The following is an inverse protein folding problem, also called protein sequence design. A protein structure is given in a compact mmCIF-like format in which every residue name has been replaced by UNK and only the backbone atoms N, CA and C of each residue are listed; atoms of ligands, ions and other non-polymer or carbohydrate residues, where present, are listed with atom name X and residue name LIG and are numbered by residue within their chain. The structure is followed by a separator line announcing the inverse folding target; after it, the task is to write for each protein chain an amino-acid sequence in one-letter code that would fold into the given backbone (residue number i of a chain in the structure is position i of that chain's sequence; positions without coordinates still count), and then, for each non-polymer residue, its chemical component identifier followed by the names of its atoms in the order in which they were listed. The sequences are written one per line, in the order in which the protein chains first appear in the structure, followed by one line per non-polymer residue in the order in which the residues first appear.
data_IF_968389471513
#
_entry.id   IF_968389471513
#
_cell.length_a   1.000
_cell.length_b   1.000
_cell.length_c   1.000
_cell.angle_alpha   90.00
_cell.angle_beta   90.00
_cell.angle_gamma   90.00
#
_symmetry.space_group_name_H-M   'P 1'
#
loop_
_entity.id
_entity.type
_entity.pdbx_description
1 polymer ?
#
# COMPACT_ATOMS: atom_id res chain seq x y z
N UNK A 1 26.94 10.52 10.41
CA UNK A 1 25.77 11.31 10.23
C UNK A 1 25.47 12.21 8.87
N UNK A 2 25.46 12.04 7.82
CA UNK A 2 25.34 12.83 6.50
C UNK A 2 24.70 12.51 5.63
N UNK A 3 23.68 11.23 5.59
CA UNK A 3 22.48 10.70 4.35
C UNK A 3 21.31 11.57 4.06
N UNK A 4 21.75 13.13 4.51
CA UNK A 4 20.76 13.97 4.49
C UNK A 4 21.60 15.15 3.06
N UNK A 5 22.62 15.10 3.22
CA UNK A 5 23.58 16.07 2.23
C UNK A 5 23.26 16.20 0.85
N UNK A 6 22.87 15.48 0.27
CA UNK A 6 22.28 14.79 -1.16
C UNK A 6 20.68 15.38 -0.86
N UNK A 7 20.26 16.65 -1.07
CA UNK A 7 18.55 16.75 -1.02
C UNK A 7 18.60 15.46 -2.14
N UNK A 8 16.67 15.46 -1.73
CA UNK A 8 16.25 14.20 -2.55
C UNK A 8 16.00 14.57 -4.25
N UNK A 9 16.08 15.94 -4.33
CA UNK A 9 15.94 17.09 -5.48
C UNK A 9 17.45 16.64 -6.35
N UNK A 10 18.49 16.62 -5.69
CA UNK A 10 19.81 15.92 -6.27
C UNK A 10 19.65 14.65 -6.67
N UNK A 11 19.05 13.75 -5.56
CA UNK A 11 19.40 12.16 -6.42
C UNK A 11 18.35 12.07 -7.73
N UNK A 12 17.53 12.90 -7.96
CA UNK A 12 16.35 12.68 -8.87
C UNK A 12 17.02 13.25 -10.20
N UNK A 13 17.64 14.97 -9.99
CA UNK A 13 18.73 15.07 -10.84
C UNK A 13 19.19 14.89 -11.66
N UNK A 14 20.51 14.17 -10.80
CA UNK A 14 21.47 12.56 -11.29
C UNK A 14 20.96 11.83 -11.94
N UNK A 15 19.54 11.04 -11.67
CA UNK A 15 18.77 9.93 -12.03
C UNK A 15 18.31 9.89 -13.56
N UNK A 16 17.62 11.74 -13.94
CA UNK A 16 17.04 12.02 -14.81
C UNK A 16 18.78 12.06 -16.30
N UNK A 17 19.89 12.93 -15.53
CA UNK A 17 20.79 12.49 -16.52
C UNK A 17 21.35 11.21 -17.07
N UNK A 18 21.28 10.53 -16.12
CA UNK A 18 21.62 9.01 -16.13
C UNK A 18 20.89 8.39 -16.99
N UNK A 19 19.47 8.55 -17.12
CA UNK A 19 18.16 8.02 -18.00
C UNK A 19 18.32 8.70 -19.51
N UNK A 20 18.72 10.35 -20.04
CA UNK A 20 19.09 10.90 -20.72
C UNK A 20 20.15 9.96 -21.53
N UNK A 21 20.99 9.80 -20.82
CA UNK A 21 22.41 8.96 -21.32
C UNK A 21 21.92 7.36 -21.41
N UNK A 22 21.01 6.43 -20.40
CA UNK A 22 20.41 5.69 -21.07
C UNK A 22 19.78 5.13 -22.23
N UNK A 23 19.12 6.13 -22.71
CA UNK A 23 18.40 6.45 -23.76
C UNK A 23 19.07 6.56 -25.08
N UNK A 24 20.07 7.29 -24.93
CA UNK A 24 21.14 7.55 -25.71
C UNK A 24 21.79 5.71 -26.74
N UNK A 25 21.95 5.05 -25.47
CA UNK A 25 22.63 3.67 -25.52
C UNK A 25 21.49 2.77 -26.05
N UNK A 26 20.36 3.10 -25.81
CA UNK A 26 18.98 2.11 -26.14
C UNK A 26 18.67 2.63 -28.41
N UNK A 27 18.78 3.69 -28.34
CA UNK A 27 18.51 4.29 -29.85
C UNK A 27 19.65 4.03 -31.01
N UNK A 28 20.97 3.52 -30.01
CA UNK A 28 22.23 3.13 -31.25
C UNK A 28 21.66 1.74 -31.58
N UNK A 29 21.09 1.44 -30.66
CA UNK A 29 20.42 -0.12 -30.93
C UNK A 29 19.40 -0.30 -31.45
N UNK A 30 18.30 0.29 -31.84
CA UNK A 30 17.10 0.39 -31.85
C UNK A 30 16.19 -0.42 -33.03
N UNK A 31 17.08 -0.77 -34.29
CA UNK A 31 17.03 -1.30 -35.36
C UNK A 31 16.90 -3.03 -34.99
N UNK A 32 16.97 -3.29 -33.79
CA UNK A 32 17.39 -4.48 -33.68
C UNK A 32 15.79 -5.65 -32.67
N UNK A 33 15.50 -4.50 -32.45
CA UNK A 33 14.64 -4.87 -30.92
C UNK A 33 13.36 -6.13 -31.87
N UNK A 34 13.42 -7.04 -31.25
CA UNK A 34 12.34 -8.08 -31.43
C UNK A 34 11.07 -8.21 -30.64
N UNK A 35 9.86 -8.08 -30.38
CA UNK A 35 8.89 -8.33 -29.24
C UNK A 35 8.46 -9.51 -28.92
N UNK A 36 8.36 -10.11 -30.10
CA UNK A 36 8.52 -12.14 -29.37
C UNK A 36 9.56 -12.46 -28.67
N UNK A 37 10.82 -12.01 -28.56
CA UNK A 37 11.77 -12.35 -28.23
C UNK A 37 11.85 -11.75 -26.64
N UNK A 38 11.28 -10.05 -26.58
CA UNK A 38 11.52 -9.66 -25.39
C UNK A 38 10.12 -10.31 -24.53
N UNK A 39 9.41 -10.87 -25.08
CA UNK A 39 8.51 -11.70 -24.49
C UNK A 39 8.34 -12.65 -23.72
N UNK A 40 9.23 -13.80 -24.90
CA UNK A 40 10.14 -14.67 -24.04
C UNK A 40 10.71 -14.72 -22.78
N UNK A 41 11.75 -13.26 -23.08
CA UNK A 41 12.44 -12.85 -21.89
C UNK A 41 11.57 -12.40 -20.38
N UNK A 42 10.34 -11.93 -21.14
CA UNK A 42 9.96 -11.33 -19.84
C UNK A 42 9.43 -12.49 -18.94
N UNK A 43 8.40 -13.63 -19.20
CA UNK A 43 7.92 -14.51 -18.98
C UNK A 43 8.89 -15.63 -18.31
N UNK A 44 10.36 -15.78 -18.66
CA UNK A 44 11.53 -16.58 -18.39
C UNK A 44 11.94 -15.81 -17.05
N UNK A 45 11.99 -14.18 -17.24
CA UNK A 45 12.69 -13.81 -15.76
C UNK A 45 11.70 -13.92 -14.89
N UNK A 46 10.65 -13.98 -15.11
CA UNK A 46 9.87 -14.45 -13.83
C UNK A 46 9.17 -15.50 -13.71
N UNK A 47 9.48 -16.57 -14.65
CA UNK A 47 9.01 -17.64 -14.61
C UNK A 47 9.72 -18.82 -12.94
N UNK A 48 10.56 -19.11 -12.80
CA UNK A 48 10.26 -19.19 -11.04
C UNK A 48 10.37 -18.07 -9.68
N UNK A 49 9.22 -18.55 -9.55
CA UNK A 49 8.14 -17.16 -8.82
C UNK A 49 9.34 -17.27 -7.27
N UNK A 50 9.86 -16.52 -6.84
CA UNK A 50 10.35 -16.04 -6.33
C UNK A 50 9.13 -14.95 -5.02
N UNK A 51 8.75 -15.73 -4.08
CA UNK A 51 8.20 -14.74 -2.82
C UNK A 51 8.55 -14.53 -1.71
N UNK A 52 9.19 -13.71 -1.19
CA UNK A 52 9.55 -12.07 -0.02
C UNK A 52 8.45 -12.58 1.33
N UNK A 53 9.21 -12.86 2.09
CA UNK A 53 8.34 -12.63 3.34
C UNK A 53 8.74 -11.61 3.97
N UNK A 54 8.10 -10.00 4.31
CA UNK A 54 8.51 -9.68 5.78
C UNK A 54 8.19 -9.87 7.01
N UNK A 55 8.76 -9.93 8.11
CA UNK A 55 8.82 -10.26 9.27
C UNK A 55 9.56 -9.64 10.37
N UNK A 56 9.31 -10.67 11.07
CA UNK A 56 10.27 -10.32 12.60
C UNK A 56 10.85 -8.85 13.21
N UNK A 57 9.99 -8.38 13.36
CA UNK A 57 10.21 -6.85 13.47
C UNK A 57 10.82 -6.74 14.68
N UNK A 58 12.27 -6.45 14.41
CA UNK A 58 13.74 -5.72 16.05
C UNK A 58 13.83 -4.43 16.03
N UNK A 59 13.54 -3.87 16.91
CA UNK A 59 13.92 -2.16 16.89
C UNK A 59 15.86 -2.69 17.50
N UNK A 60 16.98 -2.22 16.82
CA UNK A 60 17.57 -1.62 16.30
C UNK A 60 18.13 -0.57 16.90
N UNK A 61 19.63 0.09 16.83
CA UNK A 61 20.59 1.13 17.16
C UNK A 61 20.95 1.55 18.30
N UNK A 62 21.76 2.37 18.33
CA UNK A 62 22.53 2.80 19.58
C UNK A 62 21.25 3.84 20.55
N UNK A 63 21.35 4.01 21.79
CA UNK A 63 20.25 4.98 22.51
C UNK A 63 19.77 6.19 22.01
N UNK A 64 20.30 6.45 21.11
CA UNK A 64 19.90 7.98 20.52
C UNK A 64 19.07 7.57 19.32
N UNK A 65 19.38 6.26 18.51
CA UNK A 65 19.05 6.13 16.95
C UNK A 65 18.33 4.86 16.88
N UNK A 66 17.76 4.55 17.79
CA UNK A 66 16.02 3.52 17.59
C UNK A 66 16.00 3.24 16.18
N UNK A 67 15.82 2.70 15.62
CA UNK A 67 14.77 2.23 14.29
C UNK A 67 14.62 0.74 14.31
N UNK A 68 13.26 0.67 14.03
CA UNK A 68 13.20 -0.81 13.75
C UNK A 68 12.95 -1.68 11.95
N UNK A 69 13.58 -2.59 11.94
CA UNK A 69 13.98 -3.38 11.14
C UNK A 69 13.44 -4.85 10.78
N UNK A 70 12.57 -5.18 9.45
CA UNK A 70 12.23 -5.97 9.23
C UNK A 70 13.16 -7.29 8.77
N UNK A 71 12.86 -8.63 8.84
CA UNK A 71 13.54 -9.82 8.24
C UNK A 71 12.88 -9.65 6.94
N UNK A 72 13.63 -9.57 5.85
CA UNK A 72 13.39 -10.65 4.72
C UNK A 72 13.87 -11.19 4.15
N UNK A 73 13.03 -12.58 3.86
CA UNK A 73 13.24 -14.14 3.91
C UNK A 73 12.75 -14.13 2.54
N UNK A 74 13.50 -15.12 1.44
CA UNK A 74 12.87 -15.92 0.78
C UNK A 74 12.24 -17.00 1.15
N UNK A 75 10.95 -17.51 0.93
CA UNK A 75 10.22 -18.34 1.12
C UNK A 75 10.92 -19.94 1.31
N UNK A 76 11.90 -20.02 0.48
CA UNK A 76 12.23 -21.16 -0.13
C UNK A 76 13.80 -21.27 1.09
N UNK A 77 14.23 -20.01 1.53
CA UNK A 77 15.21 -19.93 2.27
C UNK A 77 15.72 -19.50 3.85
N UNK A 78 16.04 -20.19 4.27
CA UNK A 78 15.92 -19.49 6.26
C UNK A 78 16.68 -18.23 6.61
N UNK A 79 17.73 -18.15 5.20
CA UNK A 79 18.29 -16.85 5.90
C UNK A 79 17.55 -15.71 5.18
N UNK A 80 17.88 -14.71 5.78
CA UNK A 80 17.35 -12.96 5.23
C UNK A 80 18.04 -11.96 5.46
N UNK A 81 17.61 -11.03 4.53
CA UNK A 81 18.32 -10.06 5.42
C UNK A 81 17.44 -8.85 6.09
N UNK A 82 18.19 -8.28 6.83
CA UNK A 82 17.66 -7.33 7.80
C UNK A 82 17.03 -5.41 6.70
N UNK A 83 16.24 -5.52 6.36
CA UNK A 83 15.98 -3.68 6.33
C UNK A 83 14.91 -2.65 7.04
N UNK A 84 15.63 -1.50 7.05
CA UNK A 84 14.39 -0.59 7.75
C UNK A 84 13.42 0.16 6.64
N UNK A 85 12.47 0.29 7.69
CA UNK A 85 11.27 1.01 6.18
C UNK A 85 11.85 2.18 5.64
N UNK A 86 12.92 2.80 6.14
CA UNK A 86 14.05 4.03 5.19
C UNK A 86 14.93 3.21 3.98
N UNK A 87 14.99 2.32 4.29
CA UNK A 87 15.46 1.31 3.15
C UNK A 87 14.72 0.69 1.76
N UNK A 88 13.11 0.80 2.59
CA UNK A 88 12.09 0.24 1.49
C UNK A 88 11.77 1.40 0.78
N UNK A 89 11.67 2.89 1.48
CA UNK A 89 11.62 4.09 0.84
C UNK A 89 12.86 4.86 -0.44
N UNK A 90 14.13 4.29 0.20
CA UNK A 90 15.45 4.46 -0.79
C UNK A 90 15.10 3.95 -2.24
N UNK A 91 14.93 2.29 -1.72
CA UNK A 91 14.52 0.94 -3.28
C UNK A 91 13.64 1.51 -4.28
N UNK A 92 11.96 2.15 -3.44
CA UNK A 92 11.28 2.84 -3.81
C UNK A 92 11.64 4.33 -5.19
N UNK A 93 12.42 5.20 -4.17
CA UNK A 93 12.90 6.56 -4.92
C UNK A 93 14.00 5.87 -5.75
N UNK A 94 14.39 5.07 -5.80
CA UNK A 94 15.95 4.84 -7.08
C UNK A 94 14.92 4.32 -8.18
N UNK A 95 13.59 3.52 -8.32
CA UNK A 95 13.13 2.53 -9.21
C UNK A 95 12.65 3.58 -9.87
N UNK A 96 11.62 4.30 -8.76
CA UNK A 96 10.76 5.21 -9.72
C UNK A 96 11.54 6.67 -10.81
N UNK A 97 12.64 6.69 -9.88
CA UNK A 97 13.58 7.38 -10.75
C UNK A 97 14.24 7.44 -12.07
N UNK A 98 14.27 5.67 -12.45
CA UNK A 98 15.52 5.23 -12.91
C UNK A 98 14.14 4.87 -13.82
N UNK A 99 13.35 4.63 -14.31
CA UNK A 99 11.97 3.97 -14.73
C UNK A 99 10.91 4.51 -14.86
N UNK A 100 11.62 5.84 -15.58
CA UNK A 100 10.50 7.12 -15.68
C UNK A 100 9.12 6.29 -16.61
N UNK A 101 8.39 6.30 -16.25
CA UNK A 101 6.85 6.03 -17.18
C UNK A 101 6.71 4.57 -16.55
N UNK A 102 6.90 3.59 -15.42
CA UNK A 102 6.45 2.67 -15.20
C UNK A 102 6.46 2.87 -13.31
N UNK A 103 4.74 2.19 -13.52
CA UNK A 103 4.33 2.03 -12.32
C UNK A 103 4.73 1.24 -11.10
N UNK A 104 5.75 2.06 -10.50
CA UNK A 104 6.36 1.55 -9.10
C UNK A 104 5.13 0.55 -7.96
N UNK A 105 5.56 -0.15 -7.31
CA UNK A 105 4.47 -1.08 -6.57
C UNK A 105 4.32 0.25 -5.32
N UNK A 106 3.34 0.48 -4.76
CA UNK A 106 3.53 1.57 -3.84
C UNK A 106 4.00 1.26 -2.12
N UNK A 107 4.43 1.60 -1.48
CA UNK A 107 4.83 1.36 -0.35
C UNK A 107 3.59 1.55 1.03
N UNK A 108 3.19 1.46 1.83
CA UNK A 108 2.68 1.38 3.09
C UNK A 108 2.88 2.43 3.58
N UNK A 109 1.52 3.35 3.73
CA UNK A 109 1.63 4.76 4.26
C UNK A 109 2.78 4.88 5.56
N UNK A 110 3.35 6.08 5.52
CA UNK A 110 4.42 6.55 6.38
C UNK A 110 3.25 7.37 7.70
N UNK A 111 3.20 6.39 8.53
CA UNK A 111 2.73 7.27 9.75
C UNK A 111 3.45 7.93 10.61
N UNK A 112 3.85 9.09 10.70
CA UNK A 112 4.17 9.50 11.78
C UNK A 112 4.03 9.76 13.16
N UNK A 113 2.51 9.11 13.55
CA UNK A 113 2.49 9.32 14.98
C UNK A 113 2.79 8.41 15.74
N UNK A 114 3.71 8.54 16.59
CA UNK A 114 4.53 7.83 17.96
C UNK A 114 3.38 6.96 18.50
N UNK A 115 2.24 7.77 18.64
CA UNK A 115 1.51 6.64 19.69
C UNK A 115 0.86 4.80 18.41
N UNK A 116 0.81 5.30 17.24
CA UNK A 116 0.38 4.54 15.92
C UNK A 116 0.97 3.52 15.95
N UNK A 117 2.03 3.96 15.61
CA UNK A 117 3.48 2.98 15.26
C UNK A 117 4.06 2.26 16.48
N UNK A 118 3.46 2.09 17.34
CA UNK A 118 3.69 1.04 18.76
C UNK A 118 2.26 0.04 18.61
N UNK A 119 1.26 0.10 17.72
CA UNK A 119 0.36 -0.68 17.78
C UNK A 119 0.89 -2.01 17.14
N UNK A 120 0.26 -2.97 17.89
CA UNK A 120 0.65 -4.33 17.03
C UNK A 120 -0.17 -4.74 15.41
N UNK A 121 -1.55 -4.10 15.39
CA UNK A 121 -2.24 -4.13 14.57
C UNK A 121 -1.48 -2.76 13.06
N UNK A 122 -0.60 -2.01 13.35
CA UNK A 122 0.18 -0.98 12.48
C UNK A 122 1.30 -1.81 11.96
N UNK A 123 2.18 -2.53 12.78
CA UNK A 123 3.14 -3.30 12.87
C UNK A 123 2.83 -4.60 11.95
N UNK A 124 1.89 -4.88 11.43
CA UNK A 124 1.41 -5.87 10.80
C UNK A 124 1.05 -5.52 9.71
N UNK A 125 0.12 -4.62 9.31
CA UNK A 125 -0.03 -3.70 8.32
C UNK A 125 0.76 -3.53 8.02
N UNK A 126 1.98 -2.78 8.19
CA UNK A 126 2.97 -2.17 7.44
C UNK A 126 3.79 -3.15 6.82
N UNK A 127 3.70 -4.34 7.88
CA UNK A 127 4.76 -5.87 7.29
C UNK A 127 3.89 -6.45 6.23
N UNK A 128 2.84 -6.31 5.96
CA UNK A 128 2.07 -6.45 4.74
C UNK A 128 2.19 -5.69 3.79
N UNK A 129 2.27 -4.22 3.78
CA UNK A 129 2.62 -3.87 2.76
C UNK A 129 4.07 -3.38 2.44
N UNK A 130 5.25 -3.88 2.95
CA UNK A 130 6.21 -3.76 3.00
C UNK A 130 6.16 -5.06 1.69
N UNK A 131 5.62 -6.21 2.51
CA UNK A 131 5.62 -7.74 1.66
C UNK A 131 5.18 -7.33 0.45
N UNK A 132 4.12 -6.84 0.34
CA UNK A 132 3.35 -6.35 -1.17
C UNK A 132 4.14 -6.05 -1.73
N UNK A 133 4.47 -4.52 -1.63
CA UNK A 133 6.07 -3.95 -2.30
C UNK A 133 7.11 -4.70 -3.38
N UNK A 134 8.04 -5.33 -2.64
CA UNK A 134 8.50 -6.97 -2.49
C UNK A 134 8.33 -7.65 -3.89
N UNK A 135 7.42 -8.38 -3.28
CA UNK A 135 6.78 -9.20 -4.17
C UNK A 135 5.98 -8.58 -5.62
N UNK A 136 5.27 -7.73 -5.46
CA UNK A 136 5.22 -6.29 -7.01
C UNK A 136 6.47 -6.60 -7.62
N UNK A 137 7.67 -5.87 -6.66
CA UNK A 137 8.87 -5.67 -7.57
C UNK A 137 9.52 -6.95 -7.93
N UNK A 138 9.06 -7.88 -7.48
CA UNK A 138 9.58 -9.62 -8.21
C UNK A 138 8.84 -10.17 -8.79
N UNK A 139 7.92 -9.60 -9.28
CA UNK A 139 6.45 -10.33 -10.21
C UNK A 139 6.84 -9.13 -11.64
N UNK A 140 7.71 -7.98 -11.68
CA UNK A 140 7.82 -7.43 -12.27
C UNK A 140 9.44 -8.12 -13.41
N UNK A 141 9.69 -8.44 -14.24
CA UNK A 141 10.64 -9.03 -15.26
C UNK A 141 11.59 -7.88 -15.21
N UNK A 142 11.21 -6.61 -15.56
CA UNK A 142 12.01 -5.29 -15.45
C UNK A 142 12.49 -5.04 -14.31
N UNK A 143 11.85 -5.04 -13.29
CA UNK A 143 12.61 -4.68 -11.72
C UNK A 143 12.98 -5.75 -10.81
N UNK A 144 13.23 -6.47 -11.18
CA UNK A 144 13.33 -8.08 -10.57
C UNK A 144 14.93 -7.88 -11.02
N UNK A 145 15.63 -7.67 -12.06
CA UNK A 145 16.44 -7.67 -12.97
C UNK A 145 17.38 -6.43 -12.68
N UNK A 146 17.06 -5.46 -11.25
CA UNK A 146 18.10 -4.55 -11.01
C UNK A 146 18.69 -4.46 -9.97
N UNK A 147 19.81 -3.62 -10.35
CA UNK A 147 21.10 -4.13 -9.38
C UNK A 147 20.75 -3.15 -8.02
N UNK A 148 19.97 -2.29 -7.73
CA UNK A 148 19.50 -2.01 -6.79
C UNK A 148 18.63 -2.74 -6.21
N UNK A 149 17.72 -3.72 -6.78
CA UNK A 149 17.11 -4.41 -6.18
C UNK A 149 17.84 -6.20 -5.57
N UNK A 150 18.78 -6.38 -6.49
CA UNK A 150 19.64 -7.19 -6.40
C UNK A 150 20.79 -7.07 -4.94
N UNK A 151 21.16 -5.58 -5.12
CA UNK A 151 21.25 -5.36 -3.71
C UNK A 151 20.80 -5.43 -2.92
N UNK A 152 19.53 -4.73 -2.51
CA UNK A 152 18.55 -4.72 -1.45
C UNK A 152 18.74 -6.18 -1.13
N UNK A 153 18.50 -7.52 -1.83
CA UNK A 153 18.43 -8.81 -0.98
C UNK A 153 19.40 -9.39 -1.01
N UNK A 154 20.93 -8.64 -1.26
CA UNK A 154 22.25 -9.27 -1.11
C UNK A 154 22.81 -9.90 0.69
N UNK A 155 23.40 -10.59 0.28
CA UNK A 155 23.74 -10.93 2.08
C UNK A 155 23.62 -9.81 2.76
N UNK A 156 23.67 -9.64 4.47
CA UNK A 156 24.11 -8.66 5.46
C UNK A 156 25.38 -8.19 5.59
N UNK A 157 25.99 -7.45 4.91
CA UNK A 157 26.89 -6.67 4.99
C UNK A 157 26.76 -5.29 6.15
N UNK A 158 27.67 -5.02 6.65
CA UNK A 158 27.50 -3.86 7.96
C UNK A 158 26.71 -2.86 7.36
N UNK A 159 26.43 -1.85 8.31
CA UNK A 159 25.89 -0.77 7.98
C UNK A 159 26.82 -0.07 6.77
N UNK A 160 28.08 0.31 6.95
CA UNK A 160 29.23 1.22 6.06
C UNK A 160 28.92 0.28 4.48
N UNK A 161 29.09 -0.52 4.36
CA UNK A 161 28.98 -1.90 3.02
C UNK A 161 27.85 -1.80 2.40
N UNK A 162 26.52 -1.54 3.38
CA UNK A 162 24.92 -1.39 3.19
C UNK A 162 24.92 0.39 2.17
N UNK A 163 25.32 1.55 3.07
CA UNK A 163 25.50 2.56 3.16
C UNK A 163 26.55 2.90 1.71
N UNK A 164 27.48 2.17 1.21
CA UNK A 164 27.84 2.22 0.01
C UNK A 164 27.55 1.78 -1.09
N UNK A 165 26.75 0.44 -1.17
CA UNK A 165 25.84 -0.15 -1.84
C UNK A 165 24.69 0.49 -2.77
N UNK A 166 24.28 1.38 -1.00
CA UNK A 166 23.47 2.43 -1.83
C UNK A 166 23.53 3.15 -2.15
N UNK A 167 24.92 3.94 -2.28
CA UNK A 167 25.22 5.12 -3.42
C UNK A 167 25.69 4.39 -5.06
N UNK A 168 26.33 3.52 -4.50
CA UNK A 168 26.82 2.33 -5.93
C UNK A 168 25.46 2.45 -6.75
N UNK A 169 24.41 2.38 -6.47
CA UNK A 169 23.36 1.87 -7.25
C UNK A 169 22.51 2.73 -7.43
N UNK A 170 22.11 3.81 -6.89
CA UNK A 170 21.16 4.96 -7.10
C UNK A 170 21.06 5.73 -8.30
N UNK A 171 22.24 5.48 -8.74
CA UNK A 171 22.08 6.56 -10.26
C UNK A 171 23.01 5.85 -11.15
N UNK A 172 22.73 5.27 -12.22
CA UNK A 172 23.56 4.52 -13.03
C UNK A 172 22.43 4.24 -14.62
N UNK A 173 23.62 4.59 -15.51
CA UNK A 173 23.11 4.64 -16.70
C UNK A 173 22.88 3.04 -16.88
N UNK A 174 23.25 2.36 -16.40
CA UNK A 174 23.10 0.87 -17.19
C UNK A 174 22.47 0.29 -15.55
N UNK A 175 21.49 -0.34 -15.27
CA UNK A 175 21.09 -0.60 -13.75
C UNK A 175 20.82 -1.72 -13.55
N UNK A 176 21.37 -3.17 -14.83
CA UNK A 176 20.48 -4.02 -15.17
C UNK A 176 19.93 -4.62 -16.24
N UNK A 177 20.18 -5.85 -16.83
CA UNK A 177 19.27 -6.28 -18.20
C UNK A 177 17.74 -5.48 -18.04
N UNK A 178 17.57 -5.47 -16.78
CA UNK A 178 15.84 -5.37 -17.07
C UNK A 178 15.66 -3.78 -17.47
N UNK A 179 16.53 -3.14 -16.68
CA UNK A 179 16.75 -1.42 -17.00
C UNK A 179 16.50 -1.15 -18.34
N UNK A 180 17.65 -2.24 -19.22
CA UNK A 180 17.39 -1.81 -20.63
C UNK A 180 16.65 -2.31 -21.23
N UNK A 181 16.27 -3.15 -21.09
CA UNK A 181 14.89 -3.87 -21.61
C UNK A 181 13.68 -3.37 -21.75
N UNK A 182 13.27 -2.53 -20.42
CA UNK A 182 12.21 -1.43 -20.00
C UNK A 182 12.33 -0.54 -21.15
N UNK A 183 13.53 0.07 -21.56
CA UNK A 183 14.32 1.14 -22.54
C UNK A 183 13.77 0.94 -23.92
N UNK A 184 14.18 -0.17 -23.90
CA UNK A 184 14.28 -0.47 -25.51
C UNK A 184 12.76 -1.20 -25.63
N UNK A 185 12.22 -1.71 -25.34
CA UNK A 185 10.38 -1.45 -25.22
C UNK A 185 9.87 -0.59 -25.03
N UNK A 186 9.80 0.71 -24.79
CA UNK A 186 9.31 1.65 -24.26
C UNK A 186 9.88 2.86 -25.92
N UNK A 187 11.09 2.48 -25.97
CA UNK A 187 11.70 3.35 -27.12
C UNK A 187 11.09 2.31 -28.78
N UNK A 188 10.91 1.48 -28.82
CA UNK A 188 10.48 0.85 -30.14
C UNK A 188 8.96 0.96 -30.31
N UNK A 189 8.62 1.48 -29.57
CA UNK A 189 6.95 1.61 -29.73
C UNK A 189 5.96 2.31 -30.94
N UNK A 190 5.74 2.65 -31.92
CA UNK A 190 4.89 3.56 -32.57
C UNK A 190 4.22 4.10 -31.94
N UNK A 191 4.03 5.37 -31.38
CA UNK A 191 3.39 5.48 -31.02
C UNK A 191 1.92 6.50 -31.40
N UNK A 192 0.97 6.02 -30.96
CA UNK A 192 -0.03 6.14 -32.02
C UNK A 192 0.01 7.60 -32.67
N UNK A 193 -1.52 7.74 -33.42
CA UNK A 193 -1.41 8.67 -34.26
C UNK A 193 -2.00 10.58 -33.25
N UNK A 194 -2.67 9.64 -32.00
CA UNK A 194 -3.75 10.70 -31.47
C UNK A 194 -2.71 10.22 -29.96
N UNK A 195 -2.29 10.28 -29.26
CA UNK A 195 -1.78 9.81 -27.98
C UNK A 195 -2.34 10.71 -26.64
N UNK A 196 -2.73 12.03 -27.53
CA UNK A 196 -3.33 13.09 -26.63
C UNK A 196 -4.39 12.58 -25.82
N UNK A 197 -5.22 11.95 -27.19
CA UNK A 197 -6.84 11.40 -26.61
C UNK A 197 -7.03 10.95 -25.70
N UNK A 198 -6.28 9.48 -25.74
CA UNK A 198 -6.21 8.17 -25.19
C UNK A 198 -5.84 8.64 -23.94
N UNK A 199 -4.60 9.46 -23.58
CA UNK A 199 -4.15 9.09 -22.26
C UNK A 199 -5.30 10.40 -21.19
N UNK A 200 -5.95 11.23 -22.45
CA UNK A 200 -6.63 11.81 -21.69
C UNK A 200 -7.97 11.11 -21.43
N UNK A 201 -8.25 10.20 -22.04
CA UNK A 201 -9.25 9.57 -21.97
C UNK A 201 -9.56 8.39 -20.87
N UNK A 202 -8.21 7.80 -20.70
CA UNK A 202 -7.54 7.19 -19.79
C UNK A 202 -7.26 8.04 -17.96
N UNK A 203 -6.87 8.72 -18.64
CA UNK A 203 -6.89 9.22 -16.99
C UNK A 203 -8.34 9.99 -16.00
N UNK A 204 -9.46 10.11 -17.37
CA UNK A 204 -10.74 10.50 -16.41
C UNK A 204 -10.67 9.23 -16.06
N UNK A 205 -10.73 7.98 -16.37
CA UNK A 205 -10.69 6.55 -15.75
C UNK A 205 -10.14 6.76 -14.53
N UNK A 206 -8.86 6.86 -14.71
CA UNK A 206 -8.14 6.43 -13.30
C UNK A 206 -8.85 7.21 -12.39
N UNK A 207 -8.84 8.94 -12.53
CA UNK A 207 -9.59 9.63 -11.90
C UNK A 207 -10.76 9.40 -10.92
N UNK A 208 -11.63 9.27 -11.64
CA UNK A 208 -13.02 8.34 -11.60
C UNK A 208 -12.83 7.08 -10.65
N UNK A 209 -12.23 6.24 -10.76
CA UNK A 209 -11.82 5.21 -9.97
C UNK A 209 -10.76 5.53 -8.79
N UNK A 210 -10.08 6.50 -8.59
CA UNK A 210 -9.42 6.83 -7.33
C UNK A 210 -10.51 7.39 -6.19
N UNK A 211 -11.76 8.16 -7.14
CA UNK A 211 -12.71 9.03 -6.32
C UNK A 211 -13.37 7.26 -5.68
N UNK A 212 -13.98 6.88 -6.58
CA UNK A 212 -15.11 5.68 -6.10
C UNK A 212 -14.18 4.20 -5.25
N UNK A 213 -13.07 4.19 -5.32
CA UNK A 213 -11.99 3.83 -4.28
C UNK A 213 -11.55 4.35 -3.05
N UNK A 214 -11.51 5.70 -3.06
CA UNK A 214 -11.41 6.21 -2.19
C UNK A 214 -12.50 6.12 -0.88
N UNK A 215 -14.01 6.26 -1.84
CA UNK A 215 -15.19 5.92 -1.19
C UNK A 215 -15.37 5.18 -0.88
N UNK A 216 -15.11 3.74 -1.57
CA UNK A 216 -14.91 2.05 -0.73
C UNK A 216 -14.05 1.82 0.04
N UNK A 217 -12.99 2.81 0.28
CA UNK A 217 -12.40 2.65 1.35
C UNK A 217 -13.05 2.61 2.55
N UNK A 218 -13.59 4.41 2.79
CA UNK A 218 -13.96 4.82 3.73
C UNK A 218 -15.38 3.77 4.28
N UNK A 219 -16.62 3.10 2.94
CA UNK A 219 -17.17 2.00 3.55
C UNK A 219 -16.93 0.98 4.16
N UNK A 220 -15.67 -0.02 4.00
CA UNK A 220 -15.02 -0.63 3.98
C UNK A 220 -14.31 -0.66 5.43
N UNK A 221 -13.91 0.70 6.04
CA UNK A 221 -13.31 0.63 7.06
C UNK A 221 -14.17 0.86 8.24
N UNK A 222 -15.80 1.34 7.77
CA UNK A 222 -16.87 1.31 8.82
C UNK A 222 -17.56 0.48 8.79
N UNK A 223 -17.40 -0.85 7.68
CA UNK A 223 -17.85 -2.14 8.18
C UNK A 223 -16.72 -3.29 8.89
N UNK A 224 -15.49 -3.09 8.90
CA UNK A 224 -14.48 -3.35 9.98
C UNK A 224 -14.49 -2.84 11.21
N UNK A 225 -15.38 -1.38 11.24
CA UNK A 225 -15.09 -0.70 12.66
C UNK A 225 -16.44 -1.53 13.76
N UNK A 226 -17.52 -1.16 12.57
CA UNK A 226 -18.61 -2.19 13.47
C UNK A 226 -18.71 -4.12 13.16
N UNK A 227 -17.83 -4.40 12.22
CA UNK A 227 -17.43 -5.52 13.05
C UNK A 227 -16.78 -6.32 14.54
N UNK A 228 -15.56 -5.11 14.43
CA UNK A 228 -14.93 -4.90 15.20
C UNK A 228 -16.21 -5.17 16.75
N UNK A 229 -16.94 -3.92 16.68
CA UNK A 229 -17.55 -3.57 17.67
C UNK A 229 -18.88 -5.15 18.03
N UNK A 230 -19.23 -5.27 17.03
CA UNK A 230 -19.87 -6.32 17.29
C UNK A 230 -19.21 -7.91 17.70
N UNK A 231 -17.91 -8.26 17.69
CA UNK A 231 -17.57 -9.05 18.04
C UNK A 231 -17.18 -9.44 19.24
N UNK A 232 -16.97 -7.61 19.45
CA UNK A 232 -16.64 -7.38 20.88
C UNK A 232 -18.01 -7.06 22.20
N UNK A 233 -18.94 -7.36 21.75
CA UNK A 233 -20.30 -7.24 21.92
C UNK A 233 -21.23 -8.71 22.34
N UNK A 234 -20.50 -9.37 21.16
CA UNK A 234 -20.87 -11.07 21.14
C UNK A 234 -19.85 -11.36 22.00
N UNK A 235 -18.83 -11.22 22.72
CA UNK A 235 -18.23 -11.66 23.17
C UNK A 235 -17.95 -11.19 25.04
N UNK A 236 -19.26 -9.96 25.50
CA UNK A 236 -19.32 -9.66 26.35
C UNK A 236 -21.02 -10.23 26.87
N UNK A 237 -21.49 -10.86 25.48
CA UNK A 237 -23.15 -11.57 25.59
C UNK A 237 -22.58 -13.05 26.40
N UNK A 238 -21.16 -13.64 25.95
CA UNK A 238 -20.84 -14.98 26.38
C UNK A 238 -20.61 -14.78 27.66
N UNK A 239 -19.66 -13.57 28.24
CA UNK A 239 -19.74 -13.44 29.46
C UNK A 239 -20.28 -13.69 30.33
N UNK A 240 -21.46 -12.66 29.96
CA UNK A 240 -22.87 -12.13 31.14
C UNK A 240 -23.61 -13.77 31.14
N UNK A 241 -23.50 -14.40 30.33
CA UNK A 241 -24.36 -15.85 29.99
C UNK A 241 -23.59 -16.59 30.74
N UNK A 242 -22.13 -16.68 30.81
CA UNK A 242 -21.47 -17.48 31.62
C UNK A 242 -21.15 -16.84 33.29
N UNK A 243 -21.43 -15.80 33.54
CA UNK A 243 -22.03 -15.27 34.68
C UNK A 243 -23.12 -15.39 35.67
N UNK A 244 -24.01 -15.64 34.62
CA UNK A 244 -25.62 -16.06 34.85
C UNK A 244 -25.96 -17.39 35.01
N UNK A 245 -24.50 -18.57 34.74
CA UNK A 245 -24.62 -19.85 34.81
C UNK A 245 -23.97 -20.20 36.19
N UNK A 246 -23.14 -19.38 36.28
CA UNK A 246 -22.75 -19.31 37.41
C UNK A 246 -23.40 -18.98 38.85
N UNK A 247 -23.80 -17.98 38.83
CA UNK A 247 -24.67 -17.31 40.05
C UNK A 247 -26.30 -18.52 40.26
N UNK A 248 -26.60 -19.57 39.29
CA UNK A 248 -27.36 -20.00 38.87
C UNK A 248 -27.24 -21.52 40.35
N UNK A 249 -25.97 -21.70 39.91
CA UNK A 249 -25.22 -22.86 40.15
C UNK A 249 -24.36 -23.17 41.70
N UNK A 250 -24.14 -22.25 41.51
CA UNK A 250 -23.94 -21.51 43.43
C UNK A 250 -24.71 -21.47 44.30
N UNK A 251 -26.10 -21.50 44.17
CA UNK A 251 -26.87 -21.45 45.43
C UNK A 251 -27.43 -22.68 45.75
N UNK A 252 -27.12 -23.03 46.97
CA UNK A 252 -27.14 -24.49 47.51
C UNK A 252 -28.53 -25.23 47.74
N UNK A 253 -29.62 -24.36 47.67
CA UNK A 253 -30.97 -24.50 48.12
C UNK A 253 -32.13 -24.38 46.73
N UNK A 254 -31.65 -24.66 46.02
CA UNK A 254 -32.87 -24.81 44.56
C UNK A 254 -32.73 -25.46 43.28
N UNK A 255 -34.23 -26.15 43.63
CA UNK A 255 -34.12 -27.42 42.50
C UNK A 255 -34.10 -27.08 41.02
N UNK A 256 -33.68 -26.53 40.48
CA UNK A 256 -33.29 -25.48 38.92
C UNK A 256 -33.15 -26.31 37.91
N UNK A 257 -33.03 -27.62 37.96
CA UNK A 257 -31.63 -28.64 37.41
C UNK A 257 -32.05 -28.19 35.71
N UNK A 258 -33.57 -27.78 34.91
CA UNK A 258 -34.14 -27.88 33.70
C UNK A 258 -33.31 -26.28 33.53
N UNK A 259 -33.29 -25.32 34.52
CA UNK A 259 -33.02 -24.11 33.91
C UNK A 259 -31.32 -23.88 33.54
N UNK A 260 -30.90 -24.43 34.59
CA UNK A 260 -28.89 -24.92 34.62
C UNK A 260 -28.58 -25.88 33.46
N UNK A 261 -29.49 -26.69 33.13
CA UNK A 261 -29.32 -27.08 31.51
C UNK A 261 -29.54 -26.00 30.58
N UNK A 262 -30.52 -25.49 30.71
CA UNK A 262 -30.57 -24.74 29.47
C UNK A 262 -29.47 -23.78 29.23
N UNK A 263 -28.75 -23.18 30.50
CA UNK A 263 -27.97 -22.20 30.79
C UNK A 263 -26.78 -22.90 30.29
N UNK A 264 -26.16 -23.94 30.51
CA UNK A 264 -25.07 -24.85 30.27
C UNK A 264 -24.95 -25.15 28.70
N UNK A 265 -26.41 -25.11 27.76
CA UNK A 265 -26.25 -25.39 26.54
C UNK A 265 -26.56 -24.17 25.77
N UNK A 266 -27.03 -22.68 26.54
CA UNK A 266 -27.26 -21.79 26.02
C UNK A 266 -25.79 -21.01 26.07
N UNK A 267 -24.76 -20.98 27.42
CA UNK A 267 -23.41 -20.33 27.17
C UNK A 267 -22.22 -21.13 26.03
N UNK A 268 -22.35 -22.45 26.34
CA UNK A 268 -22.01 -23.15 25.22
C UNK A 268 -21.78 -22.63 23.69
N UNK A 269 -23.12 -22.53 23.28
CA UNK A 269 -23.72 -21.93 22.07
C UNK A 269 -22.84 -20.62 21.99
N UNK A 270 -23.41 -19.72 22.97
CA UNK A 270 -22.65 -17.85 22.89
C UNK A 270 -21.36 -17.98 22.79
N UNK A 271 -20.74 -19.03 23.32
CA UNK A 271 -19.33 -19.17 23.55
C UNK A 271 -18.94 -19.68 22.34
N UNK A 272 -19.64 -20.24 21.51
CA UNK A 272 -19.47 -20.75 20.01
C UNK A 272 -19.07 -19.93 18.97
N UNK A 273 -20.52 -19.33 19.22
CA UNK A 273 -20.86 -18.06 18.34
C UNK A 273 -20.09 -16.63 18.49
N UNK A 274 -19.19 -16.42 19.61
CA UNK A 274 -18.50 -15.23 20.05
C UNK A 274 -16.90 -16.05 19.37
N UNK A 275 -16.55 -17.41 19.52
CA UNK A 275 -15.54 -17.88 18.65
C UNK A 275 -15.85 -17.80 17.29
N UNK A 276 -16.69 -18.01 16.71
CA UNK A 276 -16.67 -17.16 15.26
C UNK A 276 -16.68 -15.86 15.17
N UNK A 277 -18.04 -15.12 15.37
CA UNK A 277 -17.72 -13.79 15.20
C UNK A 277 -16.26 -13.25 15.59
N UNK A 278 -15.49 -13.30 16.36
CA UNK A 278 -14.02 -12.86 16.60
C UNK A 278 -13.29 -12.69 15.40
N UNK A 279 -13.61 -13.36 14.08
CA UNK A 279 -12.32 -13.41 13.00
C UNK A 279 -13.41 -12.47 12.12
N UNK A 280 -14.03 -11.82 12.10
CA UNK A 280 -15.35 -10.99 11.29
C UNK A 280 -14.53 -10.07 11.09
N UNK A 281 -13.95 -9.09 12.15
CA UNK A 281 -12.73 -8.28 12.26
C UNK A 281 -11.54 -8.22 11.03
N UNK A 282 -11.12 -9.15 11.48
CA UNK A 282 -10.00 -9.86 10.68
C UNK A 282 -10.35 -9.60 9.07
N UNK A 283 -11.49 -10.58 9.31
CA UNK A 283 -11.91 -10.49 7.40
C UNK A 283 -12.88 -9.59 6.78
N UNK A 284 -12.57 -8.15 7.51
CA UNK A 284 -13.13 -6.72 6.96
C UNK A 284 -11.84 -6.18 6.81
N UNK A 285 -11.06 -6.15 7.73
CA UNK A 285 -9.67 -5.44 7.55
C UNK A 285 -8.97 -5.74 6.91
N UNK A 286 -8.84 -7.12 7.08
CA UNK A 286 -7.36 -7.66 6.06
C UNK A 286 -7.86 -8.29 4.96
N UNK A 287 -8.94 -8.56 4.34
CA UNK A 287 -9.52 -8.90 3.26
C UNK A 287 -10.24 -8.25 2.49
N UNK A 288 -10.52 -7.00 3.02
CA UNK A 288 -11.65 -6.09 2.26
C UNK A 288 -10.66 -4.71 2.55
N UNK A 289 -10.78 -4.03 3.01
CA UNK A 289 -10.38 -2.68 3.56
C UNK A 289 -8.62 -2.71 3.24
N UNK A 290 -8.01 -3.06 3.66
CA UNK A 290 -6.45 -3.36 3.27
C UNK A 290 -5.81 -3.71 1.98
N UNK A 291 -6.91 -4.20 0.87
CA UNK A 291 -6.76 -4.44 -0.47
C UNK A 291 -7.25 -3.57 -0.92
N UNK A 292 -8.34 -3.07 -0.78
CA UNK A 292 -9.25 -1.64 -1.32
C UNK A 292 -8.10 -0.23 -1.43
N UNK A 293 -7.26 0.22 -0.14
CA UNK A 293 -6.33 0.60 0.40
C UNK A 293 -5.48 0.31 -0.71
N UNK A 294 -4.70 -0.44 -1.08
CA UNK A 294 -3.68 -0.98 -2.06
C UNK A 294 -4.36 -0.75 -3.62
N UNK A 295 -5.24 -0.95 -3.85
CA UNK A 295 -6.05 -0.44 -4.75
C UNK A 295 -5.71 1.09 -5.21
N UNK A 296 -6.53 1.65 -4.64
CA UNK A 296 -6.72 3.42 -4.05
C UNK A 296 -4.86 3.73 -4.19
N UNK A 297 -3.96 3.55 -3.72
CA UNK A 297 -2.66 3.55 -3.69
C UNK A 297 -2.47 3.66 -4.95
N UNK A 298 -2.44 2.46 -5.75
CA UNK A 298 -1.95 2.35 -7.21
C UNK A 298 -2.78 3.29 -8.23
N UNK A 299 -3.95 3.73 -8.21
CA UNK A 299 -4.71 4.40 -9.08
C UNK A 299 -4.04 5.82 -8.36
N UNK A 300 -3.98 6.14 -7.49
CA UNK A 300 -3.23 7.63 -6.86
C UNK A 300 -1.44 7.62 -7.69
N UNK A 301 -1.00 6.73 -7.93
CA UNK A 301 0.11 7.03 -8.36
C UNK A 301 0.29 6.79 -9.92
N UNK A 302 -0.79 5.91 -10.47
CA UNK A 302 -0.74 5.89 -11.96
C UNK A 302 -1.25 7.83 -12.32
N UNK A 303 -2.40 8.22 -11.44
CA UNK A 303 -2.53 9.53 -11.29
C UNK A 303 -1.75 10.62 -11.51
N UNK A 304 -0.87 10.54 -10.18
CA UNK A 304 0.39 11.28 -10.31
C UNK A 304 1.26 11.24 -11.66
N UNK A 305 1.83 9.99 -11.92
CA UNK A 305 2.18 9.96 -13.04
C UNK A 305 1.64 10.62 -14.49
N UNK A 306 0.83 10.44 -14.48
CA UNK A 306 -0.02 11.77 -15.96
C UNK A 306 -0.15 12.76 -15.33
N UNK A 307 -0.15 12.83 -14.29
CA UNK A 307 -0.20 15.04 -13.49
C UNK A 307 0.97 15.62 -14.06
N UNK A 308 2.60 14.03 -13.42
CA UNK A 308 3.84 14.51 -13.97
C UNK A 308 3.89 14.61 -15.35
N UNK A 309 3.56 13.55 -16.46
CA UNK A 309 3.43 14.03 -17.42
C UNK A 309 2.91 15.40 -18.31
N UNK A 310 1.87 15.80 -18.18
CA UNK A 310 1.12 16.74 -18.04
C UNK A 310 1.87 18.49 -17.87
N UNK A 311 2.83 18.29 -16.78
CA UNK A 311 3.75 19.25 -16.32
C UNK A 311 5.06 19.27 -16.68
N UNK A 312 5.29 18.29 -17.43
CA UNK A 312 6.36 17.95 -18.47
C UNK A 312 5.86 18.36 -19.62
N UNK A 313 5.07 18.54 -20.18
CA UNK A 313 4.66 19.04 -21.80
C UNK A 313 4.13 20.49 -21.21
N UNK A 314 3.85 20.60 -19.89
CA UNK A 314 3.85 22.34 -19.68
C UNK A 314 4.88 23.21 -20.00
N UNK A 315 6.10 22.59 -19.68
CA UNK A 315 7.30 23.16 -19.56
C UNK A 315 7.64 23.48 -17.81
N UNK A 316 6.20 23.36 -17.14
CA UNK A 316 6.18 23.81 -15.72
C UNK A 316 7.17 22.43 -14.76
N UNK A 317 8.01 23.57 -13.96
CA UNK A 317 8.63 22.98 -12.72
C UNK A 317 8.12 22.59 -11.60
N UNK A 318 8.70 21.08 -11.03
CA UNK A 318 8.02 20.47 -9.36
C UNK A 318 8.20 21.67 -8.92
N UNK A 319 6.30 21.57 -8.08
CA UNK A 319 5.74 22.73 -6.99
C UNK A 319 7.09 22.46 -5.95
N UNK A 320 8.07 23.86 -5.66
CA UNK A 320 8.97 24.02 -4.34
C UNK A 320 7.50 24.04 -3.05
N UNK A 321 7.56 23.65 -1.94
CA UNK A 321 6.50 23.63 -1.03
C UNK A 321 6.46 25.52 -0.65
N UNK A 322 5.23 25.58 -0.14
CA UNK A 322 4.87 26.92 -0.15
C UNK A 322 6.01 27.57 0.76
N UNK A 323 6.41 29.01 0.45
CA UNK A 323 7.25 29.17 1.84
C UNK A 323 6.09 30.04 2.43
N UNK A 324 6.26 29.53 3.88
CA UNK A 324 5.82 29.89 4.68
C UNK A 324 6.47 31.56 4.69
N UNK A 325 5.52 32.49 4.44
CA UNK A 325 5.46 33.92 4.51
C UNK A 325 5.78 34.24 6.16
N UNK A 326 6.66 34.72 6.88
CA UNK A 326 7.09 34.66 7.90
C UNK A 326 6.52 36.39 8.46
N UNK A 327 5.03 36.53 8.98
CA UNK A 327 4.76 37.64 9.22
C UNK A 327 5.76 38.79 9.69
N UNK A 328 6.15 39.98 8.81
CA UNK A 328 6.70 41.02 9.78
C UNK A 328 6.16 41.79 10.94
N UNK A 329 6.90 41.62 11.92
CA UNK A 329 6.66 42.20 13.24
C UNK A 329 7.22 43.83 12.97
N UNK A 330 6.18 44.17 14.10
CA UNK A 330 6.09 45.70 14.13
C UNK A 330 7.08 46.01 14.79
N UNK A 331 8.18 47.34 15.00
CA UNK A 331 9.26 48.23 15.84
C UNK A 331 8.56 48.08 17.15
N UNK A 332 9.89 47.84 18.11
CA UNK A 332 10.04 48.14 19.34
C UNK A 332 11.36 48.69 19.57
N UNK A 333 11.51 49.59 20.25
CA UNK A 333 12.40 50.66 20.67
C UNK A 333 12.48 49.78 22.08
N UNK A 334 14.14 49.54 22.55
CA UNK A 334 14.68 49.95 23.71
C UNK A 334 15.77 48.52 24.16
N UNK A 335 16.82 49.63 24.41
CA UNK A 335 17.94 49.10 25.28
C UNK A 335 19.41 47.97 24.71
N UNK A 336 20.00 48.58 24.68
CA UNK A 336 21.21 48.10 24.64
C UNK A 336 22.11 47.87 25.77
N UNK A 337 22.32 46.48 25.68
CA UNK A 337 24.02 46.39 26.69
C UNK A 337 25.07 45.57 26.07
N UNK A 338 25.97 46.39 25.60
CA UNK A 338 27.46 45.65 24.69
C UNK A 338 28.12 44.84 25.36
N UNK A 339 28.67 43.96 24.97
CA UNK A 339 29.98 43.81 25.04
C UNK A 339 30.97 42.56 24.20
N UNK A 340 31.88 43.24 23.65
CA UNK A 340 33.24 42.93 23.13
C UNK A 340 32.93 42.11 21.80
N UNK A 341 33.69 42.54 21.23
CA UNK A 341 33.43 42.41 19.10
C UNK A 341 35.14 41.39 19.19
N UNK A 342 34.61 40.35 17.90
CA UNK A 342 36.39 40.03 17.37
C UNK A 342 35.40 39.64 15.95
N UNK A 343 35.68 40.38 15.01
CA UNK A 343 35.57 40.34 13.49
C UNK A 343 35.81 39.59 12.65
N UNK A 344 34.92 38.53 11.90
CA UNK A 344 35.41 38.13 10.42
C UNK A 344 33.89 37.62 9.61
N UNK A 345 33.51 38.81 9.61
CA UNK A 345 32.48 38.58 8.30
C UNK A 345 33.17 37.47 7.28
N UNK A 346 32.21 35.79 7.59
CA UNK A 346 31.97 35.50 6.05
C UNK A 346 30.11 35.34 6.18
N UNK A 347 29.64 35.47 5.41
CA UNK A 347 28.83 36.36 4.73
C UNK A 347 29.29 35.12 3.64
N UNK A 348 28.71 34.06 3.98
CA UNK A 348 28.48 32.70 3.21
C UNK A 348 27.17 33.23 3.05
N UNK A 349 27.12 34.30 1.29
CA UNK A 349 25.87 34.21 0.60
C UNK A 349 25.56 32.58 0.12
N UNK A 350 24.11 32.46 0.42
CA UNK A 350 23.41 31.18 0.13
C UNK A 350 23.73 31.30 -1.33
N UNK A 351 24.38 30.73 -2.24
CA UNK A 351 24.94 30.97 -3.32
C UNK A 351 23.51 29.90 -3.75
N UNK A 352 22.66 30.65 -3.86
CA UNK A 352 21.43 29.56 -4.93
C UNK A 352 22.40 28.53 -5.61
N UNK A 353 21.51 27.29 -5.85
CA UNK A 353 22.04 26.79 -7.05
C UNK A 353 21.91 27.21 -8.19
N UNK A 354 22.60 27.77 -9.04
CA UNK A 354 22.43 28.32 -10.09
C UNK A 354 21.54 27.71 -11.14
N UNK A 355 20.44 28.54 -11.12
CA UNK A 355 19.09 28.43 -11.92
C UNK A 355 19.12 27.56 -13.01
N UNK A 356 19.01 26.17 -13.68
CA UNK A 356 19.39 25.69 -14.52
C UNK A 356 18.83 26.22 -15.90
N UNK A 357 19.26 26.73 -17.18
CA UNK A 357 19.36 27.02 -18.23
C UNK A 357 17.41 26.84 -18.70
N UNK A 358 16.77 27.73 -19.09
CA UNK A 358 15.70 27.30 -19.95
C UNK A 358 15.55 26.10 -20.66
N UNK A 359 16.96 26.21 -21.42
CA UNK A 359 17.23 25.23 -22.31
C UNK A 359 17.20 23.79 -21.74
N UNK A 360 17.93 23.55 -20.86
CA UNK A 360 18.23 22.57 -19.88
C UNK A 360 16.74 21.57 -19.05
N UNK A 361 16.23 22.70 -18.53
CA UNK A 361 14.56 22.80 -18.03
C UNK A 361 14.10 22.10 -19.20
N UNK A 362 13.70 22.75 -20.30
CA UNK A 362 12.99 22.27 -21.54
C UNK A 362 13.43 20.74 -22.30
N UNK A 363 14.78 20.40 -22.08
CA UNK A 363 15.07 19.13 -22.57
C UNK A 363 14.44 18.08 -21.51
N UNK A 364 14.85 18.17 -20.33
CA UNK A 364 14.03 17.09 -19.30
C UNK A 364 12.97 17.32 -18.91
N UNK A 365 12.32 17.97 -19.39
CA UNK A 365 10.35 17.91 -19.49
C UNK A 365 10.25 17.36 -20.58
N UNK A 366 11.03 17.61 -22.05
CA UNK A 366 11.20 16.66 -23.18
C UNK A 366 10.66 15.42 -22.81
N UNK A 367 12.16 14.98 -22.17
CA UNK A 367 12.81 13.72 -21.74
C UNK A 367 11.43 13.11 -20.83
N UNK A 368 11.10 13.47 -19.91
CA UNK A 368 10.07 12.96 -19.08
C UNK A 368 8.94 12.65 -19.76
N UNK A 369 7.96 13.55 -20.17
CA UNK A 369 7.11 13.37 -20.98
C UNK A 369 6.90 12.35 -22.10
N UNK A 370 8.20 12.80 -22.70
CA UNK A 370 8.29 11.37 -24.13
C UNK A 370 8.50 10.44 -23.41
N UNK A 371 8.98 10.09 -22.30
CA UNK A 371 9.09 8.67 -21.34
C UNK A 371 7.98 7.94 -20.97
N UNK A 372 7.36 9.25 -20.48
CA UNK A 372 5.96 8.43 -19.68
C UNK A 372 4.82 8.57 -21.01
N UNK A 373 5.12 9.13 -21.96
CA UNK A 373 4.11 9.21 -23.21
C UNK A 373 4.15 7.37 -23.79
N UNK A 374 5.28 7.00 -23.94
CA UNK A 374 5.78 6.00 -24.43
C UNK A 374 5.77 4.62 -24.12
N UNK A 375 6.04 4.78 -22.03
CA UNK A 375 5.64 3.57 -21.32
C UNK A 375 3.95 3.49 -21.30
N UNK A 376 3.09 4.40 -21.21
CA UNK A 376 1.79 4.71 -21.19
C UNK A 376 1.26 3.70 -22.65
N UNK A 377 1.60 3.76 -23.91
CA UNK A 377 1.14 3.54 -24.64
C UNK A 377 1.40 2.20 -25.00
N UNK A 378 2.51 1.74 -24.64
CA UNK A 378 3.76 0.65 -24.93
C UNK A 378 2.83 -0.42 -24.23
N UNK A 379 2.96 -0.08 -22.85
CA UNK A 379 2.15 -0.91 -21.90
C UNK A 379 1.62 -0.91 -20.66
N UNK A 380 1.99 0.03 -20.33
CA UNK A 380 1.34 0.60 -18.67
C UNK A 380 0.04 0.99 -18.81
N UNK A 381 -0.57 1.62 -19.36
CA UNK A 381 -1.71 1.89 -19.75
C UNK A 381 -3.12 0.03 -19.68
N UNK A 382 -2.30 -0.45 -20.29
CA UNK A 382 -2.86 -2.21 -20.79
C UNK A 382 -2.81 -2.74 -19.17
N UNK A 383 -1.30 -2.87 -18.85
CA UNK A 383 -0.99 -3.99 -17.40
C UNK A 383 -2.23 -3.02 -16.80
N UNK A 384 -1.90 -2.09 -16.22
CA UNK A 384 -2.68 -1.43 -15.18
C UNK A 384 -3.98 -1.43 -14.97
N UNK A 385 -4.34 -1.42 -16.42
CA UNK A 385 -6.17 -2.68 -16.56
C UNK A 385 -6.33 -4.01 -16.34
N UNK A 386 -4.98 -5.18 -16.88
CA UNK A 386 -5.47 -5.87 -16.18
C UNK A 386 -4.75 -6.58 -14.68
N UNK A 387 -3.73 -5.81 -14.43
CA UNK A 387 -3.75 -6.09 -12.77
C UNK A 387 -4.68 -5.39 -12.09
N UNK A 388 -5.55 -4.60 -12.39
CA UNK A 388 -6.71 -4.25 -11.64
C UNK A 388 -7.59 -4.99 -11.41
N UNK A 389 -8.04 -5.44 -12.92
CA UNK A 389 -9.06 -6.75 -12.58
C UNK A 389 -8.26 -8.12 -11.72
N UNK A 390 -7.17 -8.24 -12.18
CA UNK A 390 -6.60 -9.40 -11.11
C UNK A 390 -6.67 -9.37 -9.89
N UNK A 391 -6.03 -7.74 -9.51
CA UNK A 391 -6.50 -7.63 -8.12
C UNK A 391 -7.85 -7.43 -7.53
N UNK A 392 -8.96 -7.07 -8.01
CA UNK A 392 -10.04 -6.89 -7.59
C UNK A 392 -10.75 -8.51 -7.79
N UNK A 393 -10.27 -9.22 -8.68
CA UNK A 393 -10.72 -10.70 -8.27
C UNK A 393 -10.36 -11.35 -7.20
N UNK A 394 -9.05 -11.26 -7.02
CA UNK A 394 -8.32 -11.85 -5.73
C UNK A 394 -8.71 -11.39 -4.37
N UNK A 395 -9.56 -10.08 -4.36
CA UNK A 395 -9.56 -9.71 -3.41
C UNK A 395 -11.54 -10.14 -3.19
N UNK A 396 -12.18 -10.12 -4.23
CA UNK A 396 -13.72 -10.45 -3.97
C UNK A 396 -13.44 -12.39 -3.88
N UNK A 397 -12.37 -13.13 -4.56
CA UNK A 397 -12.51 -14.57 -4.50
C UNK A 397 -11.81 -15.09 -2.85
N UNK A 398 -11.22 -14.03 -2.17
CA UNK A 398 -10.59 -14.17 -0.70
C UNK A 398 -11.89 -13.95 0.35
N UNK A 399 -12.47 -13.10 0.27
CA UNK A 399 -13.20 -11.97 0.65
C UNK A 399 -14.35 -12.87 0.90
N UNK A 400 -14.86 -13.13 -0.28
CA UNK A 400 -16.30 -14.02 -0.51
C UNK A 400 -16.25 -16.02 0.14
N UNK A 401 -15.17 -16.32 -0.23
CA UNK A 401 -14.34 -17.41 0.78
C UNK A 401 -14.70 -17.60 1.94
N UNK A 402 -14.09 -16.90 2.13
CA UNK A 402 -13.93 -16.10 4.14
C UNK A 402 -15.30 -16.15 4.73
N UNK A 403 -16.20 -14.86 4.05
CA UNK A 403 -17.38 -14.63 4.59
C UNK A 403 -18.30 -16.24 4.25
N UNK A 404 -18.13 -17.15 3.22
CA UNK A 404 -19.17 -18.40 3.15
C UNK A 404 -18.64 -19.00 4.18
N UNK A 405 -17.09 -19.35 4.72
CA UNK A 405 -17.03 -20.34 5.35
C UNK A 405 -17.16 -19.90 7.01
N UNK A 406 -17.38 -18.59 7.18
CA UNK A 406 -18.13 -17.92 8.69
C UNK A 406 -19.44 -17.95 8.91
N UNK A 407 -20.30 -17.83 7.90
CA UNK A 407 -21.32 -18.30 7.44
C UNK A 407 -22.13 -19.85 7.97
N UNK A 408 -20.95 -20.31 7.10
CA UNK A 408 -20.96 -21.88 7.86
C UNK A 408 -20.72 -22.16 9.06
N UNK A 409 -19.60 -22.13 9.58
CA UNK A 409 -19.42 -22.00 11.21
C UNK A 409 -20.77 -21.59 12.11
N UNK A 410 -21.01 -20.26 11.70
CA UNK A 410 -22.07 -19.48 12.71
C UNK A 410 -23.45 -20.38 12.32
N UNK A 411 -24.11 -20.48 10.86
CA UNK A 411 -24.96 -21.42 11.25
C UNK A 411 -24.73 -22.84 11.83
N UNK A 412 -23.60 -23.51 11.62
CA UNK A 412 -23.04 -24.87 12.59
C UNK A 412 -23.53 -24.70 14.16
N UNK A 413 -23.13 -23.67 14.41
CA UNK A 413 -23.39 -23.43 15.54
C UNK A 413 -24.98 -23.36 16.01
N UNK A 414 -25.78 -22.25 15.92
CA UNK A 414 -27.15 -22.55 15.83
C UNK A 414 -27.60 -23.49 15.58
N UNK A 415 -27.55 -24.75 14.69
CA UNK A 415 -27.97 -25.65 14.07
C UNK A 415 -28.08 -26.71 15.53
N UNK A 416 -26.32 -26.86 16.12
CA UNK A 416 -26.08 -27.57 16.86
C UNK A 416 -27.27 -27.41 18.15
N UNK A 417 -27.46 -25.91 18.28
CA UNK A 417 -28.44 -25.81 19.85
C UNK A 417 -29.85 -26.36 19.15
N UNK A 418 -30.22 -26.06 18.19
CA UNK A 418 -31.63 -26.39 17.66
C UNK A 418 -31.88 -27.71 17.98
N UNK A 419 -30.77 -28.47 17.42
CA UNK A 419 -31.16 -30.26 18.04
C UNK A 419 -31.76 -30.68 19.23
N UNK A 420 -30.95 -29.35 20.19
CA UNK A 420 -31.72 -30.13 21.54
C UNK A 420 -32.43 -29.43 21.70
N UNK A 421 -33.27 -28.81 21.24
CA UNK A 421 -34.64 -28.51 21.76
C UNK A 421 -35.82 -29.56 21.64
N UNK A 422 -36.47 -29.56 22.81
CA UNK A 422 -38.00 -30.36 22.64
C UNK A 422 -38.96 -29.67 21.39
N UNK A 423 -39.18 -28.73 20.92
CA UNK A 423 -39.86 -28.43 20.05
C UNK A 423 -39.86 -28.74 18.45
N UNK A 424 -40.81 -28.80 18.35
CA UNK A 424 -41.14 -29.14 16.89
C UNK A 424 -40.66 -28.25 15.70
N UNK A 425 -39.52 -28.61 14.90
CA UNK A 425 -38.68 -27.62 14.55
C UNK A 425 -39.12 -27.10 13.18
N UNK A 426 -40.81 -27.33 13.08
CA UNK A 426 -41.30 -26.95 11.80
C UNK A 426 -42.17 -24.93 12.32
N UNK A 427 -42.91 -25.78 13.59
CA UNK A 427 -43.65 -25.06 14.24
C UNK A 427 -42.50 -23.70 14.79
N UNK A 428 -41.49 -24.01 15.33
CA UNK A 428 -40.49 -22.69 15.87
C UNK A 428 -40.20 -22.03 14.71
N UNK A 429 -39.74 -22.49 13.17
CA UNK A 429 -39.45 -22.12 12.58
C UNK A 429 -40.61 -21.30 11.51
N UNK A 430 -41.80 -21.56 11.68
CA UNK A 430 -42.78 -20.85 11.26
C UNK A 430 -43.32 -19.52 12.16
N UNK A 431 -43.50 -19.62 13.62
CA UNK A 431 -43.19 -18.83 14.27
C UNK A 431 -42.18 -17.82 14.34
N UNK A 432 -40.96 -17.96 13.92
CA UNK A 432 -39.77 -16.80 13.85
C UNK A 432 -39.78 -16.05 12.62
N UNK A 433 -40.37 -16.77 11.33
CA UNK A 433 -40.46 -16.55 10.14
C UNK A 433 -41.71 -15.47 10.64
N UNK A 434 -42.67 -15.52 10.80
CA UNK A 434 -43.94 -14.61 11.39
C UNK A 434 -43.46 -13.13 11.80
N UNK A 435 -42.70 -13.46 13.09
CA UNK A 435 -41.62 -12.35 13.71
C UNK A 435 -40.59 -11.58 13.30
N UNK A 436 -40.14 -12.21 12.47
CA UNK A 436 -39.55 -11.11 11.31
C UNK A 436 -40.19 -10.38 10.03
N UNK A 437 -41.17 -11.52 9.66
CA UNK A 437 -41.79 -10.69 8.52
C UNK A 437 -42.80 -9.23 9.39
N UNK A 438 -43.02 -9.37 10.45
CA UNK A 438 -43.25 -8.29 11.16
C UNK A 438 -42.21 -7.11 11.29
N UNK A 439 -41.49 -7.59 11.72
CA UNK A 439 -40.20 -6.63 11.49
C UNK A 439 -39.63 -6.21 10.29
N UNK A 440 -39.81 -6.75 9.14
CA UNK A 440 -39.52 -6.72 7.96
C UNK A 440 -40.18 -4.97 7.13
N UNK A 441 -41.23 -4.36 7.52
CA UNK A 441 -41.48 -3.30 6.62
C UNK A 441 -40.91 -2.24 7.44
N UNK A 442 -39.90 -2.03 8.20
CA UNK A 442 -39.00 -1.06 8.85
C UNK A 442 -37.79 -0.79 7.98
N UNK A 443 -37.39 -1.90 7.92
CA UNK A 443 -35.83 -1.76 7.44
C UNK A 443 -35.30 -1.91 5.70
N UNK A 444 -36.41 -1.47 5.27
CA UNK A 444 -35.99 -1.46 3.65
C UNK A 444 -35.43 -0.01 2.90
N UNK A 445 -33.61 0.35 2.99
CA UNK A 445 -33.49 1.24 2.47
C UNK A 445 -33.89 1.67 1.14
N UNK A 446 -34.15 2.94 1.24
CA UNK A 446 -34.11 3.77 -0.46
C UNK A 446 -33.24 3.33 -1.17
N UNK A 447 -33.06 2.55 -2.03
CA UNK A 447 -32.68 1.89 -3.73
C UNK A 447 -32.20 3.38 -3.82
N UNK A 448 -30.58 3.51 -4.35
CA UNK A 448 -30.16 4.57 -4.97
C UNK A 448 -30.57 4.90 -6.05
N UNK A 449 -31.26 5.50 -6.85
CA UNK A 449 -31.47 5.52 -8.48
C UNK A 449 -30.30 5.53 -8.90
N UNK A 450 -30.66 4.74 -10.35
CA UNK A 450 -29.24 5.07 -11.08
C UNK A 450 -28.75 5.94 -12.22
N UNK A 451 -29.84 7.38 -11.72
CA UNK A 451 -29.97 8.38 -12.32
C UNK A 451 -28.45 9.38 -11.22
N UNK A 452 -27.76 8.77 -10.43
CA UNK A 452 -27.01 9.30 -9.65
C UNK A 452 -25.54 9.11 -9.93
N UNK A 453 -25.47 7.47 -10.27
CA UNK A 453 -24.42 6.96 -10.74
C UNK A 453 -23.09 7.35 -12.19
N UNK A 454 -24.07 8.11 -13.28
CA UNK A 454 -23.62 8.86 -14.21
C UNK A 454 -22.47 9.83 -14.33
#
# INVERSE_FOLDING_TARGET
MQFFATSKDSLVAAALEASMRSVRLCNANANTFNIDEHQRWCADSVKDRVVLKVSAPEARGSYLQKHTTYLVTQESHQEGVRRRFRDFEWLHVVLRTRYVGLLIPPLPEKTTTAAVLKTNAFMQSRMRGLQRFLNGIMQSPYLRSDAAVASFLSEPGDETTWETMKKSTAVMDNAGEGHMRWLQRIMCEHIASSPENEISVFKRHVEQRERLLNELAACAKRLADRSAAMAMDVSTLHALFAGWQLAETGAETRNDGPLVALLDKSTATISGWSQVECFQPAIYELLLLENIKYMLSQATAMKQMLMERERAVAGESSPSPPQTVSPSSPPTSGFSVASFTSAASRFMSAVEPPSLSIEEQQRRAHHISELITRALMAEEMQRFRVETTKELENIMNHFSCAEAQLSKRSGSVWREYLKTTPTDPQALAQSTKELLDSASTTCIPSSPSAAEAF
#
